data_IF_299083399104
#
_entry.id   IF_299083399104
#
_cell.length_a   1.000
_cell.length_b   1.000
_cell.length_c   1.000
_cell.angle_alpha   90.00
_cell.angle_beta   90.00
_cell.angle_gamma   90.00
#
_symmetry.space_group_name_H-M   'P 1'
#
loop_
_entity.id
_entity.type
_entity.pdbx_description
1 polymer ?
#
# COMPACT_ATOMS: atom_id res chain seq x y z
N UNK A 1 0.77 8.53 14.97
CA UNK A 1 0.38 9.04 14.18
C UNK A 1 0.52 8.58 13.05
N UNK A 2 -0.97 7.68 12.66
CA UNK A 2 -0.49 7.14 11.30
C UNK A 2 -0.30 8.29 9.80
N UNK A 3 0.82 8.44 9.81
CA UNK A 3 1.15 9.02 8.35
C UNK A 3 0.97 8.51 7.03
N UNK A 4 -0.45 8.48 6.45
CA UNK A 4 -1.03 8.02 5.31
C UNK A 4 -0.38 9.62 4.59
N UNK A 5 1.09 9.05 4.08
CA UNK A 5 1.12 10.18 2.58
C UNK A 5 0.61 9.54 1.66
N UNK A 6 -0.28 10.33 0.82
CA UNK A 6 -0.81 10.01 -0.26
C UNK A 6 0.46 10.87 -1.21
N UNK A 7 1.54 10.42 -1.63
CA UNK A 7 1.89 10.90 -2.80
C UNK A 7 1.62 10.37 -4.16
N UNK A 8 1.25 10.87 -5.24
CA UNK A 8 0.93 10.04 -6.35
C UNK A 8 1.96 8.77 -7.15
N UNK A 9 1.24 8.17 -7.43
CA UNK A 9 1.62 7.44 -8.40
C UNK A 9 1.82 7.44 -9.76
N UNK A 10 2.26 8.42 -10.24
CA UNK A 10 2.15 8.97 -11.74
C UNK A 10 3.36 7.69 -12.67
N UNK A 11 2.41 6.73 -13.12
CA UNK A 11 2.95 5.69 -13.67
C UNK A 11 3.13 6.40 -15.22
N UNK A 12 5.29 6.40 -15.03
CA UNK A 12 5.87 6.65 -16.39
C UNK A 12 6.14 5.57 -17.40
N UNK A 13 5.40 5.89 -18.24
CA UNK A 13 5.55 4.72 -19.56
C UNK A 13 7.37 5.29 -20.12
N UNK A 14 8.24 4.05 -20.08
CA UNK A 14 9.26 4.11 -20.94
C UNK A 14 8.90 4.45 -22.58
N UNK A 15 9.40 5.33 -22.79
CA UNK A 15 8.50 5.61 -24.53
C UNK A 15 9.95 5.66 -24.85
N UNK A 16 10.49 4.75 -25.42
CA UNK A 16 11.46 4.28 -26.32
C UNK A 16 10.99 4.39 -28.12
N UNK A 17 11.73 5.96 -28.57
CA UNK A 17 11.75 6.44 -29.89
C UNK A 17 12.75 5.79 -30.82
N UNK A 18 11.87 4.94 -31.91
CA UNK A 18 12.68 4.81 -33.16
C UNK A 18 12.74 6.05 -34.69
N UNK A 19 13.69 6.55 -34.89
CA UNK A 19 13.28 7.39 -35.99
C UNK A 19 12.98 6.91 -37.60
N UNK A 20 12.08 7.30 -37.66
CA UNK A 20 11.41 7.68 -39.46
C UNK A 20 10.41 8.23 -39.56
N UNK A 21 10.67 9.47 -40.46
CA UNK A 21 10.13 10.06 -41.79
C UNK A 21 9.01 10.67 -41.75
N UNK A 22 9.16 12.43 -42.02
CA UNK A 22 7.90 13.33 -41.80
C UNK A 22 7.42 13.01 -43.33
N UNK A 23 6.29 13.36 -43.63
CA UNK A 23 5.56 13.53 -44.84
C UNK A 23 4.82 14.83 -44.39
N UNK A 24 5.68 15.78 -45.83
CA UNK A 24 5.04 17.56 -45.91
C UNK A 24 3.73 17.47 -46.17
N UNK A 25 2.84 18.08 -46.03
CA UNK A 25 1.58 18.62 -46.16
C UNK A 25 1.62 20.17 -46.88
N UNK A 26 0.82 20.40 -48.09
CA UNK A 26 0.73 21.90 -48.74
C UNK A 26 -0.03 22.76 -48.11
N UNK A 27 -0.28 23.93 -48.42
CA UNK A 27 -0.85 24.97 -48.24
C UNK A 27 -2.26 25.59 -48.72
N UNK A 28 -2.73 26.49 -47.27
CA UNK A 28 -3.76 27.77 -47.83
C UNK A 28 -5.05 27.49 -48.27
N UNK A 29 -6.37 28.10 -47.97
CA UNK A 29 -6.50 29.05 -47.74
C UNK A 29 -6.84 29.99 -46.88
N UNK A 30 -7.18 31.46 -47.06
CA UNK A 30 -7.70 32.03 -46.45
C UNK A 30 -9.30 32.46 -45.95
N UNK A 31 -9.92 32.87 -45.14
CA UNK A 31 -10.49 34.20 -45.34
C UNK A 31 -11.26 34.21 -43.64
N UNK A 32 -11.09 35.54 -42.95
CA UNK A 32 -10.77 36.89 -43.04
C UNK A 32 -10.66 37.42 -41.87
N UNK A 33 -10.10 39.01 -41.76
CA UNK A 33 -10.30 40.14 -41.30
C UNK A 33 -10.70 40.35 -39.76
N UNK A 34 -10.35 41.36 -38.86
CA UNK A 34 -9.35 41.95 -39.10
C UNK A 34 -9.19 43.06 -37.62
N UNK A 35 -8.03 43.41 -37.63
CA UNK A 35 -7.68 44.81 -36.92
C UNK A 35 -7.40 44.75 -35.37
N UNK A 36 -6.16 44.78 -34.34
CA UNK A 36 -5.51 45.88 -33.86
C UNK A 36 -6.09 46.72 -33.12
N UNK A 37 -5.18 47.73 -32.30
CA UNK A 37 -5.38 47.30 -30.96
C UNK A 37 -5.33 49.13 -30.12
N UNK A 38 -4.70 48.96 -28.80
CA UNK A 38 -3.92 50.09 -28.20
C UNK A 38 -4.67 50.46 -26.79
N UNK A 39 -4.07 50.75 -25.70
CA UNK A 39 -3.22 50.99 -24.95
C UNK A 39 -3.40 51.63 -23.56
N UNK A 40 -2.33 51.90 -23.09
CA UNK A 40 -2.03 52.25 -21.30
C UNK A 40 -3.00 52.91 -20.82
N UNK A 41 -3.20 52.72 -19.06
CA UNK A 41 -3.19 54.33 -18.74
C UNK A 41 -2.56 54.16 -16.91
N UNK A 42 -1.71 55.31 -16.63
CA UNK A 42 -1.61 55.26 -15.18
C UNK A 42 -2.56 55.65 -14.06
N UNK A 43 -2.93 55.28 -12.83
CA UNK A 43 -3.58 55.69 -11.98
C UNK A 43 -2.95 55.57 -10.44
N UNK A 44 -2.90 56.46 -9.53
CA UNK A 44 -1.92 56.49 -8.14
C UNK A 44 -3.31 56.45 -7.35
N UNK A 45 -2.20 55.82 -6.15
CA UNK A 45 -3.19 55.83 -4.74
C UNK A 45 -2.28 54.98 -3.83
N UNK A 46 -1.66 55.95 -3.24
CA UNK A 46 -0.84 55.60 -1.51
C UNK A 46 -1.58 56.11 -0.44
N UNK A 47 -1.82 55.68 0.72
CA UNK A 47 -1.17 55.57 1.56
C UNK A 47 -1.38 53.39 2.38
N UNK A 48 -0.53 53.03 3.17
CA UNK A 48 -0.21 53.25 4.44
C UNK A 48 1.30 51.93 4.92
N UNK A 49 1.73 52.55 5.91
CA UNK A 49 2.95 51.83 6.64
C UNK A 49 2.43 50.90 7.38
N UNK A 50 2.99 49.75 7.77
CA UNK A 50 3.61 49.02 8.80
C UNK A 50 4.47 48.20 8.78
N UNK A 51 5.57 47.88 9.80
CA UNK A 51 6.77 47.96 9.64
C UNK A 51 7.15 46.21 9.45
N UNK A 52 8.39 46.03 8.74
CA UNK A 52 8.79 44.55 8.66
C UNK A 52 9.53 44.75 10.03
N UNK A 53 9.46 43.47 10.68
CA UNK A 53 10.61 43.32 11.64
C UNK A 53 11.41 42.11 11.39
N UNK A 54 12.63 42.37 10.70
CA UNK A 54 13.56 41.83 10.77
C UNK A 54 14.21 41.50 12.23
N UNK A 55 14.76 40.23 12.86
CA UNK A 55 15.39 40.22 13.48
C UNK A 55 17.17 39.82 12.80
N UNK A 56 17.80 40.72 13.11
CA UNK A 56 19.04 40.68 12.76
C UNK A 56 20.13 39.79 13.77
N UNK A 57 20.93 38.58 13.87
CA UNK A 57 21.27 37.98 14.50
C UNK A 57 22.58 37.70 14.01
N UNK A 58 23.84 38.22 14.81
CA UNK A 58 25.55 38.36 14.92
C UNK A 58 25.62 37.05 14.48
N UNK A 59 26.89 36.48 13.72
CA UNK A 59 27.32 34.86 12.88
C UNK A 59 28.24 34.98 13.90
N UNK A 60 28.15 33.98 15.19
CA UNK A 60 29.59 33.76 15.67
C UNK A 60 29.23 32.07 15.65
N UNK A 61 29.94 31.31 15.48
CA UNK A 61 31.03 30.06 15.86
C UNK A 61 29.81 28.93 16.20
N UNK A 62 30.09 28.21 14.77
CA UNK A 62 29.34 26.68 14.19
C UNK A 62 31.37 26.07 14.54
N UNK A 63 31.84 25.07 15.37
CA UNK A 63 32.53 24.26 15.44
C UNK A 63 32.17 23.18 14.48
N UNK A 64 33.04 23.26 13.11
CA UNK A 64 33.00 22.52 12.17
C UNK A 64 33.45 20.58 12.81
N UNK A 65 32.39 19.92 13.24
CA UNK A 65 32.27 18.50 13.11
C UNK A 65 31.96 18.00 11.80
N UNK A 66 33.63 17.61 11.24
CA UNK A 66 33.40 16.78 9.91
C UNK A 66 31.91 15.25 9.97
N UNK A 67 31.68 14.97 9.03
CA UNK A 67 30.68 13.55 9.16
C UNK A 67 31.70 12.56 9.00
N UNK A 68 32.78 11.86 9.85
CA UNK A 68 33.27 10.97 9.48
C UNK A 68 33.54 9.99 10.53
N UNK A 69 32.21 9.83 11.50
CA UNK A 69 32.43 8.71 12.86
C UNK A 69 30.95 8.09 12.67
N UNK A 70 29.81 8.56 11.74
CA UNK A 70 29.25 7.96 11.66
C UNK A 70 28.86 6.70 10.88
N UNK A 71 29.96 6.02 10.05
CA UNK A 71 30.29 5.02 9.46
C UNK A 71 30.35 4.01 10.37
N UNK A 72 30.82 3.87 11.40
CA UNK A 72 31.17 2.72 12.16
C UNK A 72 30.87 2.20 13.22
N UNK A 73 29.50 2.02 13.32
CA UNK A 73 28.00 1.50 13.72
C UNK A 73 27.54 0.46 13.31
N UNK A 74 27.28 0.53 12.14
CA UNK A 74 26.44 -0.27 11.47
C UNK A 74 27.27 -1.67 10.93
N UNK A 75 27.04 -2.83 11.87
CA UNK A 75 27.58 -3.96 10.86
C UNK A 75 27.56 -4.05 9.46
N UNK A 76 27.77 -3.80 8.75
CA UNK A 76 28.26 -3.74 7.22
C UNK A 76 28.31 -5.89 7.15
N UNK A 77 27.98 -6.27 7.87
CA UNK A 77 27.83 -7.81 7.43
C UNK A 77 26.27 -8.69 8.86
N UNK A 78 25.32 -8.66 8.26
CA UNK A 78 24.22 -9.21 9.19
C UNK A 78 24.01 -10.27 8.78
N UNK A 79 24.08 -11.46 8.48
CA UNK A 79 24.22 -12.98 8.41
C UNK A 79 22.50 -12.61 8.52
N UNK A 80 21.70 -12.15 7.55
CA UNK A 80 20.49 -12.67 7.74
C UNK A 80 19.75 -11.84 7.10
N UNK A 81 18.25 -12.63 6.28
CA UNK A 81 17.52 -11.98 5.56
C UNK A 81 16.67 -10.92 5.46
N UNK A 82 16.15 -10.37 5.06
CA UNK A 82 15.50 -9.05 5.19
C UNK A 82 14.14 -9.02 6.55
N UNK A 83 14.12 -10.18 6.99
CA UNK A 83 13.01 -10.21 8.29
C UNK A 83 14.55 -10.23 9.53
N UNK A 84 13.69 -9.51 10.34
CA UNK A 84 14.69 -9.37 11.62
C UNK A 84 13.70 -9.96 12.67
N UNK A 85 13.87 -11.04 13.59
CA UNK A 85 13.19 -11.39 14.71
C UNK A 85 13.44 -10.59 15.89
N UNK A 86 12.18 -10.45 16.50
CA UNK A 86 12.11 -9.68 17.55
C UNK A 86 12.81 -10.52 18.70
N UNK A 87 14.03 -10.27 19.46
CA UNK A 87 14.27 -11.03 20.92
C UNK A 87 13.59 -11.07 21.79
N UNK A 88 13.15 -11.94 22.67
CA UNK A 88 12.52 -12.04 23.30
C UNK A 88 13.10 -12.16 24.62
N UNK A 89 14.77 -11.96 24.46
CA UNK A 89 15.02 -12.37 26.34
C UNK A 89 15.55 -13.67 26.46
N UNK A 90 15.29 -14.37 25.80
CA UNK A 90 15.51 -16.24 26.29
C UNK A 90 15.96 -17.00 25.20
N UNK A 91 17.46 -17.14 24.45
CA UNK A 91 17.54 -17.99 23.40
C UNK A 91 16.18 -18.61 22.49
N UNK A 92 15.47 -17.91 21.87
CA UNK A 92 14.89 -18.52 21.23
C UNK A 92 14.82 -18.23 19.97
N UNK A 93 14.65 -19.75 19.49
CA UNK A 93 15.18 -20.15 17.96
C UNK A 93 14.33 -18.76 16.86
N UNK A 94 14.84 -18.54 16.06
CA UNK A 94 13.69 -17.76 15.26
C UNK A 94 12.77 -18.09 14.94
N UNK A 95 11.63 -17.74 14.53
CA UNK A 95 9.84 -18.38 14.25
C UNK A 95 10.36 -18.97 13.14
N UNK A 96 9.70 -20.35 13.35
CA UNK A 96 9.35 -20.79 12.28
C UNK A 96 8.09 -20.92 11.03
N UNK A 97 7.83 -20.63 9.69
CA UNK A 97 6.53 -20.17 9.11
C UNK A 97 6.55 -21.17 8.23
N UNK A 98 7.20 -22.37 8.13
CA UNK A 98 6.81 -23.94 6.98
C UNK A 98 5.05 -23.98 7.31
N UNK A 99 4.67 -24.05 6.29
CA UNK A 99 3.16 -24.34 6.14
C UNK A 99 2.34 -22.87 6.18
N UNK A 100 3.24 -21.82 6.80
CA UNK A 100 2.07 -20.90 7.08
C UNK A 100 1.35 -20.13 5.98
N UNK A 101 0.44 -19.83 6.04
CA UNK A 101 -0.30 -18.56 4.98
C UNK A 101 0.33 -17.24 5.59
N UNK A 102 0.79 -16.68 4.28
CA UNK A 102 1.49 -15.13 4.70
C UNK A 102 0.24 -14.08 4.20
N UNK A 103 -0.25 -13.33 4.99
CA UNK A 103 -0.85 -12.10 4.68
C UNK A 103 -0.47 -10.88 4.73
N UNK A 104 -0.46 -10.41 3.73
CA UNK A 104 -0.06 -9.16 3.58
C UNK A 104 -0.70 -7.89 2.82
N UNK A 105 -0.85 -6.63 2.69
CA UNK A 105 -1.44 -5.50 2.16
C UNK A 105 -0.61 -5.08 0.77
N UNK A 106 -0.74 -4.60 -0.56
CA UNK A 106 -0.41 -3.68 -0.47
C UNK A 106 -0.81 -2.68 -0.69
N UNK A 107 0.25 -1.50 -0.32
CA UNK A 107 0.00 0.33 -0.46
C UNK A 107 -0.23 0.23 -1.66
N UNK A 108 -1.67 0.53 -1.83
CA UNK A 108 -2.75 0.83 -2.80
C UNK A 108 -3.47 2.25 -2.44
N UNK A 109 -4.38 2.49 -3.22
CA UNK A 109 -5.32 3.16 -3.35
C UNK A 109 -6.33 3.22 -2.42
N UNK A 110 -6.35 4.05 -1.14
CA UNK A 110 -7.33 4.05 -0.15
C UNK A 110 -6.67 3.44 0.98
N UNK A 111 -5.54 2.82 0.99
CA UNK A 111 -5.26 1.85 1.68
C UNK A 111 -5.65 0.72 2.58
N UNK A 112 -6.64 0.51 1.61
CA UNK A 112 -7.79 -0.80 2.27
C UNK A 112 -7.34 -1.74 2.62
N UNK A 113 -6.10 -2.18 1.96
CA UNK A 113 -5.19 -3.54 1.72
C UNK A 113 -4.57 -3.52 3.64
N UNK A 114 -4.01 -2.12 4.21
CA UNK A 114 -3.34 -2.00 5.34
C UNK A 114 -4.30 -2.08 5.97
N UNK A 115 -5.61 -0.90 5.73
CA UNK A 115 -6.72 -1.12 6.78
C UNK A 115 -7.06 -2.36 7.44
N UNK A 116 -7.55 -3.21 6.06
CA UNK A 116 -7.98 -4.70 6.31
C UNK A 116 -6.97 -5.47 7.44
N UNK A 117 -5.47 -5.70 6.93
CA UNK A 117 -4.66 -5.83 7.76
C UNK A 117 -4.58 -5.66 9.20
N UNK A 118 -5.13 -4.23 9.65
CA UNK A 118 -4.98 -3.65 10.85
C UNK A 118 -6.21 -4.23 11.89
N UNK A 119 -7.47 -4.61 10.90
CA UNK A 119 -8.92 -5.56 11.47
C UNK A 119 -8.31 -6.68 11.74
N UNK A 120 -7.35 -7.52 10.75
CA UNK A 120 -7.08 -8.69 11.27
C UNK A 120 -6.29 -9.23 12.55
N UNK A 121 -5.31 -8.24 12.50
CA UNK A 121 -4.03 -8.15 13.69
C UNK A 121 -4.57 -7.92 14.64
N UNK A 122 -5.78 -6.94 15.02
CA UNK A 122 -6.35 -6.25 16.14
C UNK A 122 -7.52 -7.21 16.56
N UNK A 123 -8.21 -8.26 15.70
CA UNK A 123 -9.03 -9.00 15.99
C UNK A 123 -8.58 -10.19 16.65
N UNK A 124 -7.58 -10.89 16.38
CA UNK A 124 -7.02 -12.06 16.59
C UNK A 124 -5.65 -11.81 17.79
N UNK A 125 -5.57 -10.54 18.12
CA UNK A 125 -4.62 -10.39 19.11
C UNK A 125 -2.81 -10.71 18.62
N UNK A 126 -2.61 -10.41 17.09
CA UNK A 126 -1.49 -11.46 17.12
C UNK A 126 -0.38 -10.62 17.57
N UNK A 127 0.58 -11.11 18.35
CA UNK A 127 1.78 -11.12 18.88
C UNK A 127 2.37 -10.83 17.85
N UNK A 128 3.33 -9.53 17.90
CA UNK A 128 4.83 -9.08 16.99
C UNK A 128 5.60 -9.97 17.17
N UNK A 129 6.23 -10.85 15.86
CA UNK A 129 7.45 -11.79 15.97
C UNK A 129 8.93 -10.90 15.47
N UNK A 130 8.75 -10.17 14.67
CA UNK A 130 9.57 -9.43 13.85
C UNK A 130 9.60 -8.26 12.92
N UNK A 131 10.02 -7.81 12.37
CA UNK A 131 10.42 -6.48 11.16
C UNK A 131 10.63 -7.00 10.15
N UNK A 132 10.48 -6.11 9.01
CA UNK A 132 11.26 -6.04 7.76
C UNK A 132 12.79 -5.00 8.04
N UNK A 133 13.94 -5.54 7.93
CA UNK A 133 15.12 -4.15 7.55
C UNK A 133 15.15 -4.05 6.24
N UNK A 134 14.61 -3.04 6.16
CA UNK A 134 14.80 -2.44 4.45
C UNK A 134 15.19 -1.04 4.48
N UNK A 135 15.64 -0.31 3.09
CA UNK A 135 15.86 0.77 2.97
C UNK A 135 14.70 1.43 2.00
N UNK A 136 14.11 0.38 1.23
CA UNK A 136 12.83 0.47 0.19
C UNK A 136 11.85 1.41 0.38
N UNK A 137 11.51 1.52 1.98
CA UNK A 137 10.08 1.87 2.44
C UNK A 137 10.80 3.02 3.28
N UNK A 138 9.36 4.27 3.43
CA UNK A 138 9.69 5.67 4.07
C UNK A 138 9.90 5.50 5.44
N UNK A 139 11.40 5.78 6.07
CA UNK A 139 11.57 5.41 7.95
C UNK A 139 10.56 5.70 8.60
N UNK A 140 9.78 5.42 9.19
CA UNK A 140 8.81 5.84 10.53
C UNK A 140 9.02 5.43 11.79
N UNK A 141 8.46 5.93 13.08
CA UNK A 141 8.78 5.77 13.88
C UNK A 141 6.92 5.71 14.76
N UNK A 142 6.48 5.39 15.83
CA UNK A 142 5.73 5.67 16.32
C UNK A 142 4.84 5.28 17.60
N UNK A 143 3.93 5.20 18.00
CA UNK A 143 3.41 4.46 19.01
C UNK A 143 2.63 2.95 19.05
N UNK A 144 2.47 2.25 19.50
CA UNK A 144 1.72 1.04 19.27
C UNK A 144 0.43 1.25 19.01
N UNK A 145 -0.10 0.61 17.38
CA UNK A 145 -1.03 1.10 17.03
C UNK A 145 -2.39 0.02 17.39
N UNK A 146 -1.92 -0.81 18.19
CA UNK A 146 -2.68 -2.13 18.48
C UNK A 146 -2.67 -1.80 19.75
N UNK A 147 -2.36 -1.10 20.83
CA UNK A 147 -2.07 -0.69 22.09
C UNK A 147 -3.81 -0.54 22.85
N UNK A 148 -3.87 -1.67 23.42
CA UNK A 148 -4.73 -1.61 24.38
C UNK A 148 -4.81 -1.82 25.83
N UNK A 149 -3.39 -1.77 26.40
CA UNK A 149 -3.09 -1.62 27.70
C UNK A 149 -1.87 -0.73 27.63
N UNK A 150 -1.51 -0.63 28.86
CA UNK A 150 -0.34 0.58 29.35
C UNK A 150 0.81 -0.08 29.21
N UNK A 151 0.77 -1.69 29.12
CA UNK A 151 2.15 -2.39 28.88
C UNK A 151 2.48 -2.50 27.31
N UNK A 152 1.47 -2.82 26.56
CA UNK A 152 1.97 -2.52 25.45
C UNK A 152 2.12 -1.37 24.46
N UNK A 153 1.57 -0.51 25.42
CA UNK A 153 1.76 1.70 25.11
C UNK A 153 3.02 1.69 24.38
N UNK A 154 3.99 0.99 25.23
CA UNK A 154 5.41 1.56 25.38
C UNK A 154 6.15 0.96 23.79
N UNK A 155 5.66 -0.25 23.39
CA UNK A 155 6.22 -0.87 22.09
C UNK A 155 6.14 0.31 20.76
N UNK A 156 7.12 0.46 20.02
CA UNK A 156 7.30 1.33 18.91
C UNK A 156 7.26 0.48 17.83
N UNK A 157 5.84 1.25 16.86
CA UNK A 157 5.48 0.37 15.70
C UNK A 157 6.69 1.54 14.76
N UNK A 158 7.07 0.50 13.78
CA UNK A 158 7.74 1.14 12.35
C UNK A 158 7.13 0.50 11.37
N UNK A 159 7.81 0.67 9.90
CA UNK A 159 7.33 1.04 9.13
C UNK A 159 6.72 -0.32 8.42
N UNK A 160 7.89 -1.53 8.60
CA UNK A 160 7.63 -2.81 8.59
C UNK A 160 7.48 -3.99 9.48
N UNK A 161 6.31 -4.16 9.86
CA UNK A 161 6.06 -5.34 11.35
C UNK A 161 5.24 -6.88 10.59
N UNK A 162 6.08 -7.72 10.99
CA UNK A 162 6.19 -8.89 11.19
C UNK A 162 5.12 -9.50 12.57
N UNK A 163 3.95 -10.35 12.45
CA UNK A 163 2.78 -10.78 13.64
C UNK A 163 2.69 -12.38 12.71
N UNK A 164 2.39 -12.94 14.25
CA UNK A 164 2.38 -14.29 14.36
C UNK A 164 1.40 -15.15 15.00
N UNK A 165 0.62 -16.05 13.81
CA UNK A 165 -0.09 -16.43 15.11
C UNK A 165 -0.51 -17.94 15.10
N UNK A 166 0.85 -18.89 15.41
CA UNK A 166 0.89 -20.40 15.29
C UNK A 166 -0.57 -21.03 15.24
N UNK A 167 -1.37 -21.13 16.07
CA UNK A 167 -2.32 -22.13 16.18
C UNK A 167 -3.61 -21.93 14.96
N UNK A 168 -3.13 -20.50 14.15
CA UNK A 168 -3.94 -20.47 12.88
C UNK A 168 -2.94 -20.81 11.69
N UNK A 169 -1.83 -21.26 11.78
CA UNK A 169 -0.78 -21.41 10.99
C UNK A 169 -1.01 -19.73 10.20
N UNK A 170 -0.90 -18.48 10.77
CA UNK A 170 -0.92 -17.15 9.77
C UNK A 170 -0.13 -16.74 10.28
N UNK A 171 1.00 -16.26 9.45
CA UNK A 171 2.00 -14.81 9.57
C UNK A 171 1.07 -13.53 8.93
N UNK A 172 1.33 -12.92 9.44
CA UNK A 172 1.04 -11.35 9.29
C UNK A 172 2.15 -10.50 8.73
N UNK A 173 2.04 -9.78 7.67
CA UNK A 173 3.19 -8.36 7.36
C UNK A 173 2.19 -7.63 7.24
N UNK A 174 2.58 -6.50 8.16
CA UNK A 174 1.80 -4.95 7.95
C UNK A 174 3.40 -3.75 7.37
N UNK A 175 2.45 -3.31 7.01
CA UNK A 175 3.60 -2.05 5.87
C UNK A 175 2.53 -0.59 6.23
N UNK A 176 3.24 -0.03 6.78
CA UNK A 176 2.98 1.48 7.46
C UNK A 176 3.02 2.84 6.30
N UNK A 177 4.65 2.88 6.07
CA UNK A 177 4.82 3.76 5.41
C UNK A 177 4.57 3.42 3.57
N UNK A 178 4.81 4.45 2.55
CA UNK A 178 5.23 4.00 1.37
C UNK A 178 6.74 3.48 0.87
N UNK A 179 6.73 3.25 -0.34
CA UNK A 179 7.77 2.80 -0.92
C UNK A 179 8.50 4.24 -1.55
N UNK A 180 10.11 4.10 -1.08
CA UNK A 180 10.86 4.93 -1.92
C UNK A 180 10.78 5.05 -3.28
N UNK A 181 10.95 5.99 -3.71
CA UNK A 181 10.68 6.12 -5.41
C UNK A 181 11.88 5.15 -6.01
N UNK A 182 11.46 3.80 -6.81
CA UNK A 182 12.31 3.04 -7.86
C UNK A 182 12.89 1.69 -6.93
N UNK A 183 12.16 1.87 -5.48
CA UNK A 183 12.77 0.58 -5.10
C UNK A 183 11.69 -0.52 -4.28
N UNK A 184 10.58 -0.20 -5.20
CA UNK A 184 9.55 -1.39 -5.01
C UNK A 184 10.07 -2.79 -5.97
N UNK A 185 10.82 -2.81 -6.67
CA UNK A 185 11.24 -3.78 -7.06
C UNK A 185 12.50 -4.55 -6.23
N UNK A 186 13.38 -4.32 -6.05
CA UNK A 186 14.34 -4.46 -4.80
C UNK A 186 13.55 -5.01 -3.84
N UNK A 187 12.32 -4.25 -2.95
CA UNK A 187 11.60 -4.93 -2.05
C UNK A 187 11.11 -6.36 -2.58
N UNK A 188 10.04 -6.12 -3.71
CA UNK A 188 9.47 -7.29 -4.04
C UNK A 188 10.48 -8.63 -4.22
N UNK A 189 11.88 -8.34 -4.86
CA UNK A 189 12.52 -9.84 -4.84
C UNK A 189 13.07 -10.01 -3.60
N UNK A 190 13.10 -9.09 -2.90
CA UNK A 190 13.55 -9.64 -1.38
C UNK A 190 12.46 -9.96 -0.55
N UNK A 191 11.31 -9.59 -0.84
CA UNK A 191 10.04 -10.26 0.00
C UNK A 191 9.79 -11.85 -0.28
N UNK A 192 10.06 -12.05 -1.97
CA UNK A 192 9.61 -13.48 -2.32
C UNK A 192 10.69 -14.17 -2.43
N UNK A 193 12.10 -13.58 -2.39
CA UNK A 193 13.45 -14.97 -1.25
C UNK A 193 12.91 -15.00 -0.39
N UNK A 194 12.24 -14.41 0.71
CA UNK A 194 12.14 -14.50 2.01
C UNK A 194 10.88 -15.62 2.46
N UNK A 195 9.56 -15.33 1.40
CA UNK A 195 8.99 -16.39 1.18
C UNK A 195 9.43 -17.71 1.09
N UNK A 196 10.38 -17.91 0.26
CA UNK A 196 10.53 -19.10 -0.48
C UNK A 196 11.48 -19.70 0.61
N UNK A 197 12.00 -18.77 1.41
CA UNK A 197 13.04 -19.11 2.56
C UNK A 197 12.23 -20.10 3.98
N UNK A 198 11.49 -19.17 4.15
CA UNK A 198 10.67 -19.76 5.15
C UNK A 198 9.62 -20.56 4.52
N UNK A 199 9.87 -20.94 3.80
CA UNK A 199 8.66 -22.52 3.38
C UNK A 199 7.08 -21.93 3.11
N UNK A 200 6.88 -20.51 3.64
CA UNK A 200 5.06 -20.51 3.48
C UNK A 200 4.62 -21.13 2.55
N UNK A 201 3.33 -21.26 3.11
CA UNK A 201 2.30 -22.53 2.07
C UNK A 201 1.80 -22.04 0.79
N UNK A 202 1.24 -20.58 1.41
CA UNK A 202 0.97 -19.79 0.33
C UNK A 202 1.50 -17.96 0.68
N UNK A 203 0.94 -17.38 0.09
CA UNK A 203 0.50 -15.65 0.14
C UNK A 203 -0.67 -15.67 -0.38
N UNK A 204 -1.27 -14.71 1.04
CA UNK A 204 -2.48 -13.42 0.06
C UNK A 204 -2.16 -11.92 0.29
N UNK A 205 -2.31 -11.79 -0.53
CA UNK A 205 -1.81 -10.00 -0.59
C UNK A 205 -3.36 -9.41 -0.68
N UNK A 206 -3.70 -8.35 0.21
CA UNK A 206 -5.02 -7.44 -0.12
C UNK A 206 -4.30 -6.30 -0.40
N UNK A 207 -5.36 -5.97 -1.71
CA UNK A 207 -4.87 -4.76 -2.60
C UNK A 207 -6.31 -4.01 -2.48
N UNK A 208 -6.03 -2.57 -3.70
CA UNK A 208 -7.34 -1.45 -4.25
C UNK A 208 -6.76 -1.64 -5.25
N UNK A 209 -7.91 -1.03 -6.12
CA UNK A 209 -7.64 -0.47 -7.62
C UNK A 209 -8.68 0.79 -7.73
N UNK A 210 -8.08 1.65 -8.35
CA UNK A 210 -9.20 2.94 -9.02
C UNK A 210 -10.45 2.36 -9.55
N UNK A 211 -11.77 3.07 -8.27
CA UNK A 211 -13.27 3.06 -8.81
C UNK A 211 -13.42 3.33 -10.05
N UNK A 212 -12.79 4.57 -10.39
CA UNK A 212 -12.97 4.94 -11.70
C UNK A 212 -12.82 5.22 -12.94
N UNK A 213 -11.84 4.04 -12.90
CA UNK A 213 -11.18 3.24 -13.78
C UNK A 213 -12.07 1.99 -14.32
N UNK A 214 -12.81 1.44 -13.95
CA UNK A 214 -13.43 0.12 -14.33
C UNK A 214 -13.99 0.55 -15.57
N UNK A 215 -13.83 -0.50 -16.18
CA UNK A 215 -14.60 -1.13 -17.51
C UNK A 215 -15.92 -1.47 -17.29
N UNK A 216 -17.23 -1.83 -18.42
CA UNK A 216 -18.32 -1.86 -18.40
C UNK A 216 -18.81 -3.36 -17.58
N UNK A 217 -17.69 -4.21 -17.88
CA UNK A 217 -17.89 -5.47 -16.81
C UNK A 217 -17.85 -5.56 -15.01
N UNK A 218 -16.65 -4.47 -15.44
CA UNK A 218 -16.07 -4.32 -13.01
C UNK A 218 -17.11 -3.37 -13.19
N UNK A 219 -18.13 -2.54 -13.92
CA UNK A 219 -19.63 -2.28 -12.94
C UNK A 219 -20.50 -2.84 -12.68
N UNK A 220 -20.62 -3.97 -12.63
CA UNK A 220 -21.79 -4.53 -12.77
C UNK A 220 -21.15 -5.63 -11.32
N UNK A 221 -21.88 -5.72 -10.45
CA UNK A 221 -22.24 -6.64 -9.32
C UNK A 221 -21.55 -6.19 -8.34
N UNK A 222 -20.30 -6.71 -7.56
CA UNK A 222 -19.59 -6.60 -6.49
C UNK A 222 -18.08 -5.73 -6.86
N UNK A 223 -17.92 -4.95 -6.31
CA UNK A 223 -16.44 -4.21 -6.65
C UNK A 223 -15.18 -5.30 -6.14
N UNK A 224 -15.78 -6.37 -5.69
CA UNK A 224 -14.54 -7.25 -5.61
C UNK A 224 -13.87 -8.40 -6.69
N UNK A 225 -12.27 -8.16 -6.56
CA UNK A 225 -11.94 -9.70 -7.22
C UNK A 225 -10.38 -10.44 -6.52
N UNK A 226 -10.89 -11.48 -7.47
CA UNK A 226 -9.33 -11.99 -6.85
C UNK A 226 -8.77 -12.03 -8.68
N UNK A 227 -7.57 -12.43 -8.00
CA UNK A 227 -6.40 -13.44 -8.56
C UNK A 227 -5.72 -14.50 -8.08
N UNK A 228 -5.55 -15.65 -9.06
CA UNK A 228 -4.51 -16.51 -8.69
C UNK A 228 -3.58 -16.59 -9.56
N UNK A 229 -2.12 -17.19 -8.83
CA UNK A 229 -1.41 -17.88 -9.54
C UNK A 229 -1.58 -19.51 -9.75
N UNK A 230 -1.29 -19.93 -10.90
CA UNK A 230 -1.42 -21.22 -11.83
C UNK A 230 -1.42 -21.88 -10.67
N UNK A 231 -0.55 -22.14 -10.11
CA UNK A 231 -0.41 -23.29 -9.29
C UNK A 231 -1.21 -23.61 -7.74
N UNK A 232 -1.68 -22.02 -7.26
CA UNK A 232 -2.61 -21.94 -6.53
C UNK A 232 -4.30 -22.35 -7.14
N UNK A 233 -4.41 -21.71 -8.04
CA UNK A 233 -5.70 -21.76 -8.40
C UNK A 233 -6.10 -23.36 -9.17
N UNK A 234 -5.23 -24.24 -9.17
CA UNK A 234 -4.99 -25.69 -9.21
C UNK A 234 -5.92 -26.58 -7.86
N UNK A 235 -5.36 -25.56 -6.76
CA UNK A 235 -5.77 -26.50 -5.33
C UNK A 235 -6.46 -25.58 -4.66
N UNK A 236 -7.31 -24.22 -4.98
CA UNK A 236 -8.58 -23.69 -4.63
C UNK A 236 -9.40 -23.21 -5.58
N UNK A 237 -9.06 -23.63 -7.02
CA UNK A 237 -10.22 -22.97 -8.00
C UNK A 237 -11.73 -23.36 -7.85
N UNK A 238 -11.80 -24.75 -7.57
CA UNK A 238 -12.97 -24.88 -7.21
C UNK A 238 -13.75 -24.62 -5.85
N UNK A 239 -12.82 -24.17 -4.85
CA UNK A 239 -13.60 -23.10 -3.67
C UNK A 239 -14.13 -21.59 -4.40
N UNK A 240 -13.09 -21.02 -5.48
CA UNK A 240 -13.46 -20.14 -5.62
C UNK A 240 -15.06 -19.70 -6.25
N UNK A 241 -15.13 -21.13 -7.37
CA UNK A 241 -16.43 -21.35 -7.69
C UNK A 241 -17.12 -21.51 -6.78
N UNK A 242 -17.14 -22.05 -6.21
CA UNK A 242 -18.25 -22.79 -4.90
C UNK A 242 -18.83 -20.93 -4.10
N UNK A 243 -17.74 -20.02 -4.18
CA UNK A 243 -17.73 -18.77 -3.29
C UNK A 243 -18.42 -17.90 -4.47
N UNK A 244 -18.88 -18.13 -5.80
CA UNK A 244 -18.90 -17.53 -6.65
C UNK A 244 -18.05 -15.69 -6.56
N UNK A 245 -16.97 -15.78 -6.74
CA UNK A 245 -16.46 -14.93 -6.52
C UNK A 245 -15.65 -14.66 -8.26
N UNK A 246 -15.70 -13.14 -8.70
CA UNK A 246 -15.47 -12.52 -9.47
C UNK A 246 -13.60 -12.75 -9.56
N UNK A 247 -13.18 -13.43 -10.66
CA UNK A 247 -11.55 -13.02 -11.13
C UNK A 247 -11.66 -11.90 -11.75
N UNK A 248 -10.31 -11.10 -11.51
CA UNK A 248 -10.23 -9.99 -12.36
C UNK A 248 -9.91 -10.24 -13.75
N UNK A 249 -10.57 -9.08 -14.79
CA UNK A 249 -10.53 -9.30 -16.05
C UNK A 249 -9.28 -8.81 -16.38
N UNK A 250 -8.89 -9.43 -17.92
CA UNK A 250 -7.93 -9.02 -18.28
C UNK A 250 -8.25 -7.98 -19.45
N UNK A 251 -7.56 -6.64 -20.11
CA UNK A 251 -8.18 -5.95 -20.32
C UNK A 251 -7.40 -5.55 -21.51
N UNK A 252 -7.76 -5.16 -22.73
CA UNK A 252 -6.99 -5.12 -24.24
C UNK A 252 -5.82 -4.39 -23.92
N UNK A 253 -4.36 -4.47 -24.73
CA UNK A 253 -2.91 -3.67 -24.54
C UNK A 253 -3.53 -2.06 -24.70
N UNK A 254 -4.31 -2.63 -26.21
CA UNK A 254 -4.32 -1.39 -26.53
C UNK A 254 -5.93 -1.24 -26.77
N UNK A 255 -6.92 0.46 -27.08
CA UNK A 255 -8.28 0.38 -27.43
C UNK A 255 -7.95 -0.14 -29.14
N UNK A 256 -9.19 -1.04 -29.34
CA UNK A 256 -9.13 -1.75 -30.47
C UNK A 256 -8.02 -2.66 -31.15
N UNK A 257 -7.28 -3.15 -30.75
CA UNK A 257 -6.55 -4.56 -30.86
C UNK A 257 -7.27 -5.85 -30.46
N UNK A 258 -7.06 -6.68 -31.48
CA UNK A 258 -7.78 -7.98 -31.05
C UNK A 258 -7.26 -8.38 -29.38
N UNK A 259 -8.23 -9.61 -28.95
CA UNK A 259 -8.19 -9.99 -27.94
C UNK A 259 -6.96 -10.95 -28.18
N UNK A 260 -5.95 -11.18 -28.63
CA UNK A 260 -4.96 -11.83 -28.43
C UNK A 260 -3.98 -10.95 -27.61
N UNK A 261 -4.15 -9.94 -27.26
CA UNK A 261 -3.01 -9.51 -26.20
C UNK A 261 -3.57 -8.86 -24.83
N UNK A 262 -4.09 -9.30 -24.69
CA UNK A 262 -5.26 -9.34 -23.45
C UNK A 262 -4.11 -8.83 -21.90
N UNK A 263 -3.68 -8.17 -21.20
CA UNK A 263 -2.94 -7.52 -20.10
C UNK A 263 -3.51 -7.16 -18.87
N UNK A 264 -2.61 -7.69 -17.56
CA UNK A 264 -3.27 -7.65 -16.47
C UNK A 264 -2.77 -5.82 -15.73
N UNK A 265 -4.07 -5.25 -15.53
CA UNK A 265 -4.43 -3.98 -15.58
C UNK A 265 -5.02 -3.53 -13.75
N UNK A 266 -4.26 -3.08 -12.91
CA UNK A 266 -4.64 -2.52 -12.07
C UNK A 266 -3.99 -1.20 -11.45
N UNK A 267 -4.71 -0.47 -12.15
CA UNK A 267 -4.46 1.18 -11.63
C UNK A 267 -4.56 1.62 -9.79
N UNK A 268 -3.70 2.14 -9.50
CA UNK A 268 -3.51 2.42 -7.86
C UNK A 268 -3.18 1.07 -7.19
N UNK A 269 -3.25 0.41 -7.86
CA UNK A 269 -2.85 -1.11 -7.44
C UNK A 269 -1.29 -1.10 -6.63
N UNK A 270 -0.28 -0.14 -6.61
CA UNK A 270 0.96 -0.35 -6.20
C UNK A 270 1.62 -1.22 -6.64
N UNK A 271 2.28 -2.22 -5.62
CA UNK A 271 3.19 -3.47 -5.96
C UNK A 271 2.31 -4.72 -6.79
N UNK A 272 1.23 -4.84 -6.42
CA UNK A 272 0.52 -5.83 -6.95
C UNK A 272 0.46 -6.58 -8.10
N UNK A 273 0.15 -5.67 -9.50
CA UNK A 273 1.05 -6.27 -10.54
C UNK A 273 2.15 -7.06 -10.57
N UNK A 274 2.86 -6.02 -10.11
CA UNK A 274 4.45 -6.69 -9.82
C UNK A 274 4.56 -7.90 -9.66
N UNK A 275 4.10 -7.90 -8.19
CA UNK A 275 3.95 -8.96 -6.84
C UNK A 275 3.60 -10.44 -7.42
N UNK A 276 2.23 -10.00 -8.21
CA UNK A 276 1.44 -11.03 -9.01
C UNK A 276 2.50 -12.04 -10.02
N UNK A 277 2.61 -11.06 -10.80
CA UNK A 277 3.56 -11.90 -11.82
C UNK A 277 5.17 -12.06 -11.49
N UNK A 278 5.44 -11.94 -10.88
CA UNK A 278 7.05 -12.34 -10.35
C UNK A 278 6.69 -13.42 -9.35
N UNK A 279 5.29 -13.75 -9.22
CA UNK A 279 5.03 -15.25 -8.10
C UNK A 279 4.59 -15.99 -9.03
N UNK A 280 3.83 -15.74 -9.92
CA UNK A 280 3.68 -16.71 -11.08
C UNK A 280 4.56 -17.26 -12.12
N UNK A 281 5.55 -16.27 -12.22
CA UNK A 281 6.80 -16.79 -12.97
C UNK A 281 7.96 -17.78 -11.72
N UNK A 282 7.61 -17.38 -10.54
CA UNK A 282 8.59 -17.86 -9.45
C UNK A 282 8.13 -19.49 -9.24
N UNK A 283 7.04 -19.59 -9.31
CA UNK A 283 5.95 -20.92 -8.73
C UNK A 283 5.61 -20.63 -7.43
N UNK A 284 5.39 -18.91 -6.93
CA UNK A 284 5.27 -19.02 -5.90
C UNK A 284 3.36 -19.29 -5.82
N UNK A 285 2.70 -19.46 -5.11
CA UNK A 285 1.12 -19.67 -4.42
C UNK A 285 1.02 -18.75 -4.12
N UNK A 286 0.35 -17.71 -4.49
CA UNK A 286 -0.04 -16.21 -4.51
C UNK A 286 -1.62 -16.28 -4.84
N UNK A 287 -2.49 -15.54 -3.90
CA UNK A 287 -4.24 -15.17 -4.06
C UNK A 287 -3.62 -13.79 -3.95
N UNK A 288 -4.26 -12.48 -5.07
CA UNK A 288 -4.68 -11.23 -4.90
C UNK A 288 -6.11 -11.02 -4.26
N UNK A 289 -6.48 -10.73 -3.18
CA UNK A 289 -7.71 -9.85 -2.91
C UNK A 289 -7.82 -8.54 -3.31
N UNK A 290 -8.84 -8.04 -3.84
CA UNK A 290 -9.07 -6.71 -4.71
C UNK A 290 -9.70 -5.83 -4.34
N UNK A 291 -10.31 -4.59 -3.81
CA UNK A 291 -11.16 -3.97 -3.89
C UNK A 291 -10.99 -2.90 -4.70
N UNK A 292 -12.29 -2.48 -6.08
CA UNK A 292 -12.27 -1.05 -6.51
C UNK A 292 -12.47 0.06 -5.33
N UNK A 293 -11.75 1.13 -4.99
CA UNK A 293 -12.23 2.30 -3.93
C UNK A 293 -12.03 3.29 -5.10
N UNK A 294 -12.41 4.27 -4.25
CA UNK A 294 -11.86 5.91 -4.15
C UNK A 294 -11.26 6.11 -2.95
N UNK A 295 -10.05 7.45 -3.08
CA UNK A 295 -9.72 7.85 -2.04
C UNK A 295 -10.54 8.32 -1.02
N UNK A 296 -10.43 8.78 0.07
CA UNK A 296 -11.18 9.50 0.99
C UNK A 296 -11.64 8.19 2.63
N UNK A 297 -12.58 8.15 3.18
CA UNK A 297 -13.01 7.14 4.36
C UNK A 297 -13.11 6.29 3.66
N UNK A 298 -11.90 4.83 3.89
CA UNK A 298 -11.99 3.87 3.22
C UNK A 298 -12.37 2.72 4.65
N UNK A 299 -12.91 2.85 5.69
CA UNK A 299 -12.97 2.20 6.96
C UNK A 299 -13.43 1.22 5.98
N UNK A 300 -15.11 2.08 5.39
CA UNK A 300 -16.04 0.88 5.53
C UNK A 300 -15.36 -0.20 4.44
N UNK A 301 -14.63 -0.25 3.72
CA UNK A 301 -13.82 -0.89 1.98
C UNK A 301 -12.93 -1.59 2.76
N UNK A 302 -12.13 -1.58 3.89
CA UNK A 302 -11.66 -2.11 4.54
C UNK A 302 -12.45 -3.38 5.34
N UNK A 303 -13.54 -2.82 5.99
CA UNK A 303 -14.29 -4.03 6.22
C UNK A 303 -14.86 -4.75 5.37
N UNK A 304 -15.29 -4.66 3.87
CA UNK A 304 -15.64 -5.01 2.90
C UNK A 304 -14.81 -6.19 2.58
N UNK A 305 -13.59 -5.71 2.13
CA UNK A 305 -12.28 -6.60 2.12
C UNK A 305 -11.83 -7.50 3.11
N UNK A 306 -11.74 -7.72 4.17
CA UNK A 306 -11.51 -8.15 5.67
C UNK A 306 -12.86 -9.37 5.41
N UNK A 307 -13.99 -9.40 5.44
CA UNK A 307 -15.12 -10.11 4.75
C UNK A 307 -15.30 -10.92 4.23
N UNK A 308 -14.86 -10.06 3.02
CA UNK A 308 -13.87 -11.32 1.81
C UNK A 308 -13.02 -12.40 2.14
N UNK A 309 -11.98 -11.65 2.70
CA UNK A 309 -11.39 -12.13 2.82
C UNK A 309 -11.57 -13.56 3.61
N UNK A 310 -12.65 -13.67 4.68
CA UNK A 310 -12.96 -14.05 6.06
C UNK A 310 -13.91 -14.98 5.48
N UNK A 311 -14.49 -15.41 4.34
CA UNK A 311 -15.82 -16.03 3.44
C UNK A 311 -14.66 -17.03 3.47
N UNK A 312 -13.57 -16.97 2.37
CA UNK A 312 -12.38 -17.93 2.15
C UNK A 312 -11.71 -18.54 3.05
N UNK A 313 -10.68 -17.68 4.20
CA UNK A 313 -9.99 -18.34 5.21
C UNK A 313 -10.53 -18.86 6.86
N UNK A 314 -11.90 -18.42 6.60
CA UNK A 314 -12.53 -18.70 7.92
C UNK A 314 -11.61 -18.09 9.27
N UNK A 315 -10.95 -17.19 9.36
CA UNK A 315 -10.03 -16.84 10.62
C UNK A 315 -10.72 -16.22 11.84
N UNK A 316 -11.91 -16.14 11.49
CA UNK A 316 -13.23 -15.95 12.89
C UNK A 316 -14.51 -16.54 12.21
N UNK A 317 -15.05 -17.40 13.25
CA UNK A 317 -15.94 -17.78 13.64
C UNK A 317 -17.33 -17.01 13.58
N UNK A 318 -17.77 -17.19 12.16
CA UNK A 318 -19.39 -15.85 12.51
C UNK A 318 -20.32 -16.76 13.64
N UNK A 319 -20.51 -16.43 14.46
CA UNK A 319 -21.37 -17.13 15.23
C UNK A 319 -23.11 -17.02 14.71
N UNK A 320 -23.68 -18.06 14.20
CA UNK A 320 -24.76 -17.86 13.97
C UNK A 320 -26.13 -17.60 14.72
N UNK A 321 -26.34 -16.66 15.24
CA UNK A 321 -27.35 -15.87 16.06
C UNK A 321 -27.06 -14.43 15.50
N UNK A 322 -27.95 -13.91 14.84
CA UNK A 322 -29.64 -13.40 14.24
C UNK A 322 -28.78 -11.51 14.79
N UNK A 323 -27.32 -11.47 14.21
CA UNK A 323 -26.81 -10.28 14.02
C UNK A 323 -26.47 -10.06 12.76
N UNK A 324 -27.34 -9.03 12.24
CA UNK A 324 -26.50 -8.50 10.69
C UNK A 324 -25.94 -8.20 9.78
N UNK A 325 -24.64 -8.09 11.31
CA UNK A 325 -23.75 -7.02 11.01
C UNK A 325 -22.28 -7.85 11.00
N UNK A 326 -21.54 -8.29 10.03
CA UNK A 326 -20.46 -9.32 10.02
C UNK A 326 -19.32 -7.99 10.41
N UNK A 327 -19.62 -7.26 10.38
CA UNK A 327 -18.57 -5.60 10.55
C UNK A 327 -18.43 -5.44 12.49
N UNK A 328 -19.20 -6.65 12.96
CA UNK A 328 -19.03 -6.43 14.57
C UNK A 328 -18.29 -7.00 15.44
N UNK A 329 -18.01 -8.09 14.66
CA UNK A 329 -16.97 -9.36 14.80
C UNK A 329 -15.47 -8.36 15.06
N UNK A 330 -14.77 -7.87 14.16
CA UNK A 330 -13.62 -7.07 13.98
C UNK A 330 -13.39 -6.07 15.08
N UNK A 331 -12.56 -6.20 15.63
CA UNK A 331 -12.13 -5.29 16.49
C UNK A 331 -11.27 -3.92 15.88
N UNK A 332 -12.02 -2.69 15.35
CA UNK A 332 -11.13 -1.84 15.59
C UNK A 332 -9.56 -1.08 16.30
N UNK A 333 -8.42 -1.02 15.39
CA UNK A 333 -7.60 -1.02 16.31
C UNK A 333 -7.45 0.33 17.10
N UNK A 334 -6.76 0.82 18.45
CA UNK A 334 -7.18 2.18 19.08
C UNK A 334 -6.31 3.17 18.10
N UNK A 335 -5.43 3.17 17.23
CA UNK A 335 -5.03 3.95 16.42
C UNK A 335 -5.76 4.79 15.30
N UNK A 336 -7.02 4.01 15.09
CA UNK A 336 -8.35 4.50 14.30
C UNK A 336 -8.85 5.27 14.73
N UNK A 337 -8.68 5.66 16.48
CA UNK A 337 -9.45 6.65 16.99
C UNK A 337 -9.15 8.31 16.59
N UNK A 338 -8.14 8.61 16.36
CA UNK A 338 -7.74 9.43 15.80
C UNK A 338 -7.18 9.90 14.29
N UNK A 339 -7.63 8.83 13.59
CA UNK A 339 -7.51 8.71 12.10
C UNK A 339 -7.86 9.76 11.24
N UNK A 340 -8.92 10.59 11.95
CA UNK A 340 -9.50 12.09 11.31
C UNK A 340 -8.85 13.53 12.38
N UNK A 341 -7.96 13.05 13.52
CA UNK A 341 -7.45 14.24 14.04
C UNK A 341 -8.16 14.05 15.50
N UNK A 342 -7.52 14.97 16.52
CA UNK A 342 -8.50 14.95 17.30
C UNK A 342 -9.54 15.93 17.17
N UNK A 343 -10.57 15.80 18.09
CA UNK A 343 -11.52 16.53 17.88
C UNK A 343 -11.00 18.32 17.89
N UNK A 344 -11.96 18.91 16.83
CA UNK A 344 -11.52 20.13 16.81
C UNK A 344 -11.58 21.25 17.87
N UNK A 345 -11.05 21.77 17.94
CA UNK A 345 -10.67 22.77 19.24
C UNK A 345 -11.82 23.30 19.60
N UNK A 346 -12.59 23.90 20.55
CA UNK A 346 -13.73 24.02 20.99
C UNK A 346 -13.40 25.53 20.92
N UNK A 347 -12.40 25.89 21.27
CA UNK A 347 -12.39 27.76 20.32
C UNK A 347 -12.48 28.25 19.19
N UNK A 348 -13.05 27.36 18.21
CA UNK A 348 -12.70 27.50 16.84
C UNK A 348 -14.33 27.63 16.50
N UNK A 349 -15.27 27.34 17.31
CA UNK A 349 -16.46 27.43 17.23
C UNK A 349 -17.51 28.48 18.42
#
# INVERSE_FOLDING_TARGET
MICFSSEAFSGGSDMAEPAGNKPQLPPSERGQRRHRPLAAARGHGVPALLPFFTPSFPPSLFPSFLPSFLHCLLPSSLPGGMFIPCDRGGGSAAPDFKGFTLLMPAVSVGNVGQLAIDLVISTLDMPKVGYFYTDCLVPMVGNNPYATAEENSTELSINAEVYSLPSKKLVVLQIRSPFIKNKYRPFCETLLSWVKSSNCARVVLLSSSHAYQRDDEQLLGTPLRYLLTPDLEKAVGGRMQELNWKEMEKVAAYPGVSDTDKVLHIPGGGITKLLFTESCSKGIQMAVLLKFCSEGDNIPDAFVLVNYLNEWLQLIKTESNNSTDASSQWKIPSSWRLLFGSGLPPALF
#
